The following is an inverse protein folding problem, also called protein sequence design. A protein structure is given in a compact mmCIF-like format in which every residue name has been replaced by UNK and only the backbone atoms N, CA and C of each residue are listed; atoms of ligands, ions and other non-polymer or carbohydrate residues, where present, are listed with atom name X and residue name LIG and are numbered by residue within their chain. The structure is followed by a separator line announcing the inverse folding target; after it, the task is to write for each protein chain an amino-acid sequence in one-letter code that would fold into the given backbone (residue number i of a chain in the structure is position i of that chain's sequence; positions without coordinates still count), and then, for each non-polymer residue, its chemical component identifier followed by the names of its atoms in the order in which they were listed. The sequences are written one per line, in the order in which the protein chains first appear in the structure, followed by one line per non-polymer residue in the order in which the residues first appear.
data_IF_676730825116
#
_entry.id   IF_676730825116
#
_cell.length_a   1.000
_cell.length_b   1.000
_cell.length_c   1.000
_cell.angle_alpha   90.00
_cell.angle_beta   90.00
_cell.angle_gamma   90.00
#
_symmetry.space_group_name_H-M   'P 1'
#
loop_
_entity.id
_entity.type
_entity.pdbx_description
1 polymer ?
#
# COMPACT_ATOMS: atom_id res chain seq x y z
N UNK A 1 -18.47 7.68 5.79
CA UNK A 1 -17.22 6.88 6.93
C UNK A 1 -16.56 6.88 5.99
N UNK A 2 -15.59 7.22 6.49
CA UNK A 2 -14.00 6.91 5.59
C UNK A 2 -13.63 5.45 5.85
N UNK A 3 -13.79 4.44 4.79
CA UNK A 3 -13.16 3.38 4.67
C UNK A 3 -11.72 3.26 4.78
N UNK A 4 -10.97 2.98 5.52
CA UNK A 4 -9.57 2.77 5.65
C UNK A 4 -9.40 1.47 4.29
N UNK A 5 -8.26 1.86 3.63
CA UNK A 5 -8.10 0.78 2.77
C UNK A 5 -6.16 0.26 2.83
N UNK A 6 -5.72 -0.48 2.61
CA UNK A 6 -4.35 -1.38 2.54
C UNK A 6 -4.20 -1.91 1.37
N UNK A 7 -3.33 -1.51 0.69
CA UNK A 7 -2.46 -2.04 -0.50
C UNK A 7 -1.86 -2.76 0.19
N UNK A 8 -1.41 -4.42 0.27
CA UNK A 8 -1.28 -5.12 1.34
C UNK A 8 -0.43 -6.29 0.38
N UNK A 9 0.59 -6.65 1.10
CA UNK A 9 1.54 -7.95 0.80
C UNK A 9 1.74 -8.68 2.05
N UNK A 10 0.97 -9.95 1.85
CA UNK A 10 1.35 -10.82 2.90
C UNK A 10 2.85 -11.16 3.16
N UNK A 11 3.78 -11.48 2.42
CA UNK A 11 5.38 -11.59 2.44
C UNK A 11 5.71 -10.59 2.85
N UNK A 12 5.43 -9.70 3.20
CA UNK A 12 6.16 -8.07 3.88
C UNK A 12 5.78 -7.60 5.42
N UNK A 13 7.20 -7.95 6.05
CA UNK A 13 7.33 -7.62 7.28
C UNK A 13 6.03 -6.67 7.69
N UNK A 14 6.64 -5.34 7.31
CA UNK A 14 6.03 -3.84 7.37
C UNK A 14 4.94 -4.34 6.72
N UNK A 15 4.33 -4.80 6.16
CA UNK A 15 2.61 -4.58 5.56
C UNK A 15 1.83 -5.49 6.69
N UNK A 16 2.63 -6.44 6.93
CA UNK A 16 1.58 -7.40 8.22
C UNK A 16 1.70 -6.76 9.39
N UNK A 17 2.43 -5.84 9.91
CA UNK A 17 2.65 -4.92 11.17
C UNK A 17 1.91 -3.90 11.07
N UNK A 18 1.10 -3.34 9.62
CA UNK A 18 1.26 -1.82 9.30
C UNK A 18 -0.68 -2.36 9.36
N UNK A 19 -0.82 -3.50 8.61
CA UNK A 19 -2.21 -4.03 9.28
C UNK A 19 -2.41 -4.45 10.55
N UNK A 20 -2.04 -5.16 11.19
CA UNK A 20 -2.58 -5.05 12.72
C UNK A 20 -2.41 -4.01 13.62
N UNK A 21 -1.43 -2.89 13.53
CA UNK A 21 -1.46 -1.94 13.80
C UNK A 21 -3.20 -1.12 13.58
N UNK A 22 -3.30 -1.29 12.38
CA UNK A 22 -5.02 -0.88 11.93
C UNK A 22 -5.79 -1.45 12.54
N UNK A 23 -5.56 -2.82 12.58
CA UNK A 23 -6.31 -3.57 13.29
C UNK A 23 -6.31 -3.30 14.68
N UNK A 24 -5.61 -3.11 15.74
CA UNK A 24 -5.67 -2.75 16.68
C UNK A 24 -6.07 -1.57 17.37
N UNK A 25 -6.48 -0.61 16.01
CA UNK A 25 -6.99 0.61 16.28
C UNK A 25 -8.11 0.53 16.11
N UNK A 26 -8.78 -0.78 16.31
CA UNK A 26 -10.68 -0.99 15.81
C UNK A 26 -10.86 -0.98 14.72
N UNK A 27 -10.35 -0.59 13.64
CA UNK A 27 -10.79 -0.46 12.31
C UNK A 27 -10.54 -1.52 11.50
N UNK A 28 -11.65 -2.12 10.95
CA UNK A 28 -11.17 -3.19 9.62
C UNK A 28 -10.85 -2.37 8.35
N UNK A 29 -10.16 -2.37 8.02
CA UNK A 29 -9.82 -2.03 6.59
C UNK A 29 -9.95 -2.65 5.78
N UNK A 30 -10.46 -2.19 3.89
CA UNK A 30 -10.85 -3.00 3.05
C UNK A 30 -9.29 -3.52 2.71
N UNK A 31 -8.63 -4.86 2.42
CA UNK A 31 -7.21 -5.09 2.28
C UNK A 31 -7.27 -5.50 0.46
N UNK A 32 -6.38 -5.21 0.03
CA UNK A 32 -6.41 -5.08 -1.42
C UNK A 32 -4.56 -5.73 -1.44
N UNK A 33 -4.78 -7.44 -1.98
CA UNK A 33 -3.67 -7.81 -2.43
C UNK A 33 -2.98 -6.91 -3.70
N UNK A 34 -2.22 -6.40 -3.80
CA UNK A 34 -1.52 -5.31 -5.07
C UNK A 34 -0.90 -6.01 -5.58
N UNK A 35 -0.66 -7.40 -5.46
CA UNK A 35 0.74 -8.10 -6.20
C UNK A 35 -0.28 -8.93 -7.25
N UNK A 36 -1.42 -8.89 -6.93
CA UNK A 36 -2.54 -9.62 -7.66
C UNK A 36 -3.98 -8.97 -8.28
N UNK A 37 -3.85 -7.76 -7.51
CA UNK A 37 -4.94 -6.83 -7.90
C UNK A 37 -4.26 -5.44 -7.95
N UNK A 38 -3.87 -5.15 -8.73
CA UNK A 38 -3.05 -3.74 -8.74
C UNK A 38 -4.17 -2.81 -9.24
N UNK A 39 -3.69 -1.33 -8.53
CA UNK A 39 -4.55 -0.47 -8.83
C UNK A 39 -4.16 0.12 -10.51
N UNK A 40 -5.33 0.70 -10.83
CA UNK A 40 -5.00 1.36 -12.34
C UNK A 40 -4.40 2.79 -12.14
N UNK A 41 -3.67 3.20 -13.33
CA UNK A 41 -2.98 4.23 -13.43
C UNK A 41 -3.22 5.65 -12.46
N UNK A 42 -4.64 5.94 -12.55
CA UNK A 42 -5.05 7.18 -12.36
C UNK A 42 -5.28 7.02 -10.39
N UNK A 43 -5.76 5.87 -10.13
CA UNK A 43 -5.85 5.48 -8.56
C UNK A 43 -4.02 5.29 -8.08
N UNK A 44 -3.16 4.38 -8.71
CA UNK A 44 -1.94 4.82 -8.63
C UNK A 44 -1.12 6.19 -8.08
N UNK A 45 -1.47 7.60 -9.41
CA UNK A 45 -0.66 8.77 -9.21
C UNK A 45 -1.48 9.37 -7.70
N UNK A 46 -2.81 9.12 -7.71
CA UNK A 46 -3.59 9.63 -7.29
C UNK A 46 -3.36 9.45 -5.31
N UNK A 47 -2.60 7.95 -5.12
CA UNK A 47 -1.98 7.29 -3.99
C UNK A 47 -0.41 8.03 -3.49
N UNK A 48 0.29 8.00 -4.49
CA UNK A 48 1.29 8.82 -4.69
C UNK A 48 1.95 10.18 -4.09
N UNK A 49 0.94 10.88 -4.61
CA UNK A 49 0.16 12.12 -4.76
C UNK A 49 0.21 12.02 -3.19
N UNK A 50 -1.10 11.51 -2.61
CA UNK A 50 -1.12 11.53 -1.15
C UNK A 50 -0.83 11.10 -0.23
N UNK A 51 0.52 10.60 -0.39
CA UNK A 51 1.00 10.30 0.48
C UNK A 51 2.49 10.82 0.45
N UNK A 52 2.01 12.05 -0.20
CA UNK A 52 3.92 13.08 -0.79
C UNK A 52 5.06 12.72 -1.02
N UNK A 53 4.97 11.36 -1.95
CA UNK A 53 5.95 10.90 -2.48
C UNK A 53 6.26 10.96 -4.03
N UNK A 54 7.30 11.72 -4.35
CA UNK A 54 7.24 11.71 -6.35
C UNK A 54 7.06 10.08 -6.53
N UNK A 55 6.90 9.73 -7.88
CA UNK A 55 6.96 8.43 -8.60
C UNK A 55 8.25 7.50 -8.26
N UNK A 56 9.31 8.54 -8.33
CA UNK A 56 10.45 7.64 -7.92
C UNK A 56 10.53 7.09 -6.27
N UNK A 57 10.09 7.88 -5.23
CA UNK A 57 10.06 7.88 -3.97
C UNK A 57 9.52 6.59 -3.82
N UNK A 58 7.94 6.56 -4.40
CA UNK A 58 6.69 5.25 -4.67
C UNK A 58 7.96 3.63 -5.39
N UNK A 59 8.81 3.75 -5.83
CA UNK A 59 9.52 2.31 -6.52
C UNK A 59 10.50 2.13 -5.55
N UNK A 60 9.72 0.87 -4.88
CA UNK A 60 10.36 -0.17 -4.33
C UNK A 60 12.12 -0.41 -4.88
N UNK A 61 13.11 -0.01 -3.86
CA UNK A 61 14.96 -0.35 -4.23
C UNK A 61 15.01 -1.71 -4.34
N UNK A 62 14.29 -2.30 -3.18
CA UNK A 62 14.78 -3.82 -2.75
C UNK A 62 14.10 -5.08 -3.56
N UNK A 63 15.43 -5.73 -4.34
CA UNK A 63 14.10 -7.00 -5.21
C UNK A 63 13.32 -6.58 -6.07
N UNK A 64 13.76 -5.97 -7.19
CA UNK A 64 12.79 -4.91 -7.80
C UNK A 64 13.73 -4.91 -9.26
N UNK A 65 13.56 -5.27 -10.26
CA UNK A 65 14.18 -4.69 -11.32
C UNK A 65 15.11 -3.48 -11.82
N UNK A 66 14.16 -2.42 -10.70
CA UNK A 66 14.41 -1.06 -11.02
C UNK A 66 15.39 -0.60 -9.90
N UNK A 67 16.61 -0.06 -10.43
CA UNK A 67 18.11 0.28 -9.69
C UNK A 67 17.37 1.39 -8.58
#
# INVERSE_FOLDING_TARGET
MSTVTIYHNPQCGTSRNTLALIRNAGIEPQVIEYLQTPPDRDTLVDLIAQAGLTVRDAIRQKGTPYL
#
